data_IF_039731964657
#
_entry.id   IF_039731964657
#
_cell.length_a   1.000
_cell.length_b   1.000
_cell.length_c   1.000
_cell.angle_alpha   90.00
_cell.angle_beta   90.00
_cell.angle_gamma   90.00
#
_symmetry.space_group_name_H-M   'P 1'
#
loop_
_entity.id
_entity.type
_entity.pdbx_description
1 polymer ?
#
# COMPACT_ATOMS: atom_id res chain seq x y z
N UNK A 1 0.28 9.59 -10.16
CA UNK A 1 -0.03 11.24 -10.30
C UNK A 1 -1.29 10.62 -9.60
N UNK A 2 -1.69 11.87 -8.46
CA UNK A 2 -3.11 11.45 -7.91
C UNK A 2 -4.20 11.44 -8.68
N UNK A 3 -5.74 10.72 -8.38
CA UNK A 3 -6.83 10.39 -8.84
C UNK A 3 -7.24 12.33 -8.99
N UNK A 4 -7.54 12.10 -10.31
CA UNK A 4 -8.05 13.46 -11.32
C UNK A 4 -9.19 13.80 -11.81
N UNK A 5 -9.94 12.30 -12.12
CA UNK A 5 -11.33 12.29 -12.69
C UNK A 5 -12.69 11.91 -11.60
N UNK A 6 -13.64 12.86 -11.61
CA UNK A 6 -14.80 13.00 -10.62
C UNK A 6 -16.20 11.99 -11.83
N UNK A 7 -15.74 12.18 -12.49
CA UNK A 7 -16.63 11.28 -13.46
C UNK A 7 -16.07 9.57 -13.51
N UNK A 8 -14.75 9.47 -13.55
CA UNK A 8 -13.91 8.01 -13.38
C UNK A 8 -13.25 7.83 -12.37
N UNK A 9 -14.22 7.56 -11.09
CA UNK A 9 -13.44 7.68 -10.01
C UNK A 9 -12.31 6.24 -9.97
N UNK A 10 -11.07 7.01 -9.38
CA UNK A 10 -10.05 5.81 -8.74
C UNK A 10 -9.96 6.35 -7.92
N UNK A 11 -9.69 5.67 -6.42
CA UNK A 11 -8.49 5.84 -5.16
C UNK A 11 -6.94 5.14 -5.76
N UNK A 12 -6.24 5.96 -5.07
CA UNK A 12 -4.80 5.55 -4.91
C UNK A 12 -4.25 4.55 -3.98
N UNK A 13 -3.25 4.02 -4.26
CA UNK A 13 -2.38 3.32 -3.05
C UNK A 13 -1.28 3.13 -3.84
N UNK A 14 -0.59 3.56 -2.99
CA UNK A 14 1.34 4.32 -3.59
C UNK A 14 2.24 3.44 -2.53
N UNK A 15 3.01 2.59 -3.11
CA UNK A 15 3.79 1.94 -1.61
C UNK A 15 5.49 2.67 -2.45
N UNK A 16 6.56 2.54 -1.50
CA UNK A 16 7.56 2.55 -1.72
C UNK A 16 8.52 1.76 -1.10
N UNK A 17 9.32 0.88 -1.38
CA UNK A 17 10.63 0.55 -0.51
C UNK A 17 11.30 1.49 0.40
N UNK A 18 11.69 1.72 1.73
CA UNK A 18 12.36 2.88 2.32
C UNK A 18 13.34 2.23 2.83
N UNK A 19 13.45 0.84 3.17
CA UNK A 19 14.69 0.25 3.51
C UNK A 19 15.71 -0.20 1.96
N UNK A 20 17.10 -0.08 2.47
CA UNK A 20 18.23 -0.01 1.55
C UNK A 20 18.10 -1.44 1.22
N UNK A 21 17.06 -2.44 0.42
CA UNK A 21 17.30 -3.89 0.08
C UNK A 21 16.69 -3.83 -0.98
N UNK A 22 16.22 -5.19 -1.49
CA UNK A 22 15.70 -5.76 -2.76
C UNK A 22 14.34 -6.14 -2.12
N UNK A 23 14.05 -5.67 -0.78
CA UNK A 23 13.35 -6.84 0.25
C UNK A 23 12.05 -6.88 -0.59
N UNK A 24 11.49 -5.32 -1.62
CA UNK A 24 10.51 -5.14 -2.19
C UNK A 24 9.98 -6.13 -3.30
N UNK A 25 11.02 -6.64 -3.85
CA UNK A 25 10.94 -8.13 -4.82
C UNK A 25 9.98 -9.39 -3.70
N UNK A 26 10.18 -9.54 -2.83
CA UNK A 26 9.78 -10.59 -1.80
C UNK A 26 8.08 -10.10 -1.85
N UNK A 27 7.36 -8.52 -1.89
CA UNK A 27 6.38 -8.48 -1.13
C UNK A 27 4.98 -9.11 -2.21
N UNK A 28 4.38 -9.86 -2.06
CA UNK A 28 2.99 -9.73 -2.65
C UNK A 28 2.13 -9.45 -2.35
N UNK A 29 1.42 -8.83 -3.04
CA UNK A 29 -0.03 -7.81 -2.89
C UNK A 29 -1.13 -8.39 -3.46
N UNK A 30 -2.21 -8.42 -2.45
CA UNK A 30 -3.50 -8.23 -3.26
C UNK A 30 -4.36 -7.42 -3.13
N UNK A 31 -5.85 -7.12 -3.72
CA UNK A 31 -6.00 -6.06 -4.00
C UNK A 31 -7.49 -6.62 -4.18
N UNK A 32 -8.75 -5.97 -3.36
CA UNK A 32 -9.63 -5.69 -3.57
C UNK A 32 -10.93 -4.69 -3.66
N UNK A 33 -11.96 -5.13 -4.31
CA UNK A 33 -12.55 -3.35 -4.57
C UNK A 33 -13.76 -3.78 -4.61
N UNK A 34 -14.95 -3.70 -3.41
CA UNK A 34 -16.42 -4.36 -3.40
C UNK A 34 -17.33 -3.12 -3.63
N UNK A 35 -18.06 -2.70 -4.32
CA UNK A 35 -19.55 -2.01 -4.48
C UNK A 35 -20.34 -2.29 -3.59
N UNK A 36 -20.62 -1.46 -2.15
CA UNK A 36 -21.24 -1.52 -1.05
C UNK A 36 -22.45 -0.77 -1.14
N UNK A 37 -22.60 0.21 -2.28
CA UNK A 37 -23.67 1.21 -2.85
C UNK A 37 -23.56 1.88 -3.96
N UNK A 38 -24.36 2.63 -4.37
CA UNK A 38 -24.31 3.49 -5.54
C UNK A 38 -23.00 3.89 -5.50
N UNK A 39 -22.75 5.37 -4.61
CA UNK A 39 -21.83 5.75 -4.48
C UNK A 39 -20.80 5.27 -3.86
N UNK A 40 -20.81 4.09 -2.97
CA UNK A 40 -19.79 3.55 -1.92
C UNK A 40 -18.69 2.28 -2.11
N UNK A 41 -17.73 2.27 -2.08
CA UNK A 41 -16.92 1.31 -1.64
C UNK A 41 -16.46 0.55 -0.60
N UNK A 42 -15.84 -0.75 -0.77
CA UNK A 42 -15.14 -0.87 0.04
C UNK A 42 -13.66 -1.48 -0.12
N UNK A 43 -12.61 -1.08 0.08
CA UNK A 43 -10.98 -1.50 -0.73
C UNK A 43 -10.16 -2.19 0.61
N UNK A 44 -10.05 -3.36 0.36
CA UNK A 44 -9.31 -4.24 1.11
C UNK A 44 -7.93 -4.27 0.47
N UNK A 45 -6.60 -4.08 1.28
CA UNK A 45 -5.24 -3.93 0.44
C UNK A 45 -4.03 -4.87 1.28
N UNK A 46 -3.47 -5.87 0.72
CA UNK A 46 -2.84 -6.57 1.72
C UNK A 46 -1.64 -7.47 0.83
N UNK A 47 -0.43 -6.55 1.55
CA UNK A 47 0.83 -6.73 1.34
C UNK A 47 1.85 -7.53 2.18
N UNK A 48 2.09 -9.37 1.72
CA UNK A 48 2.42 -10.53 2.03
C UNK A 48 4.14 -10.61 1.82
N UNK A 49 5.26 -10.52 2.70
CA UNK A 49 6.08 -10.89 2.51
C UNK A 49 6.77 -12.16 2.51
N UNK A 50 6.50 -12.92 1.59
CA UNK A 50 6.57 -14.30 1.11
C UNK A 50 8.08 -15.21 1.52
N UNK A 51 9.35 -14.03 2.21
CA UNK A 51 10.39 -14.49 1.97
C UNK A 51 10.66 -15.98 3.17
N UNK A 52 11.10 -17.37 2.69
CA UNK A 52 11.45 -18.60 3.30
C UNK A 52 12.16 -18.38 4.49
N UNK A 53 12.16 -18.78 5.29
CA UNK A 53 13.64 -19.46 6.39
C UNK A 53 14.81 -19.50 5.27
N UNK A 54 15.02 -20.37 4.41
CA UNK A 54 15.70 -21.05 3.66
C UNK A 54 16.38 -19.86 2.63
N UNK A 55 15.77 -18.74 1.99
CA UNK A 55 16.07 -17.85 1.87
C UNK A 55 16.52 -16.73 3.29
N UNK A 56 15.92 -16.45 3.94
CA UNK A 56 16.77 -15.86 4.86
C UNK A 56 18.12 -16.50 4.93
N UNK A 57 18.09 -17.70 5.30
CA UNK A 57 19.50 -17.95 5.51
C UNK A 57 20.51 -18.60 4.16
N UNK A 58 19.92 -17.86 3.53
CA UNK A 58 21.25 -17.91 1.96
C UNK A 58 21.29 -16.96 1.08
N UNK A 59 20.53 -15.62 1.53
CA UNK A 59 20.33 -14.48 0.59
C UNK A 59 21.63 -13.11 1.17
N UNK A 60 21.67 -12.76 0.27
CA UNK A 60 23.00 -12.03 1.26
C UNK A 60 22.57 -10.56 1.48
N UNK A 61 23.45 -9.81 2.39
CA UNK A 61 22.61 -8.02 3.26
C UNK A 61 22.15 -7.28 1.81
N UNK A 62 23.12 -7.34 0.78
CA UNK A 62 22.16 -6.84 -0.41
C UNK A 62 20.91 -6.56 -0.77
N UNK A 63 20.21 -7.98 -0.41
CA UNK A 63 18.51 -8.04 -0.85
C UNK A 63 18.38 -8.31 0.45
N UNK A 64 18.40 -8.54 1.49
CA UNK A 64 18.04 -9.05 3.29
C UNK A 64 17.96 -7.12 3.46
N UNK A 65 18.92 -6.60 2.91
CA UNK A 65 18.99 -4.90 4.19
C UNK A 65 19.89 -5.78 5.87
N UNK A 66 19.38 -4.28 6.13
CA UNK A 66 19.49 -4.65 7.86
C UNK A 66 21.00 -3.85 8.55
N UNK A 67 22.26 -3.70 7.38
CA UNK A 67 23.33 -3.85 7.55
C UNK A 67 23.64 -2.16 7.03
N UNK A 68 22.75 -1.51 5.87
CA UNK A 68 22.59 0.30 5.83
C UNK A 68 22.06 0.69 7.03
N UNK A 69 22.58 1.87 7.90
CA UNK A 69 22.09 2.61 8.90
C UNK A 69 21.75 4.09 7.42
N UNK A 70 20.43 3.86 9.03
CA UNK A 70 19.46 5.71 8.16
C UNK A 70 20.11 6.38 9.14
N UNK A 71 19.20 7.37 8.94
CA UNK A 71 19.85 8.93 9.94
C UNK A 71 19.87 8.61 10.98
N UNK A 72 20.95 8.79 11.94
CA UNK A 72 21.74 8.57 13.00
C UNK A 72 21.77 6.66 13.53
N UNK A 73 22.10 6.59 12.18
CA UNK A 73 22.98 4.97 12.67
C UNK A 73 22.06 3.71 13.02
N UNK A 74 20.82 4.25 12.98
CA UNK A 74 19.57 3.08 13.00
C UNK A 74 19.42 2.22 11.98
N UNK A 75 19.60 0.74 11.53
CA UNK A 75 18.69 0.28 10.76
C UNK A 75 17.08 0.49 10.62
N UNK A 76 17.00 0.83 9.23
CA UNK A 76 15.57 1.33 8.60
C UNK A 76 14.54 -0.18 9.19
N UNK A 77 15.05 -0.73 9.12
CA UNK A 77 14.05 -2.16 9.38
C UNK A 77 15.57 -3.35 9.41
N UNK A 78 14.71 -4.61 10.26
CA UNK A 78 15.99 -5.58 10.58
C UNK A 78 16.23 -5.95 9.38
N UNK A 79 16.86 -7.25 9.20
CA UNK A 79 17.69 -7.96 7.83
C UNK A 79 15.74 -8.94 7.29
N UNK A 80 15.97 -9.06 6.24
CA UNK A 80 14.49 -9.38 5.74
C UNK A 80 13.18 -8.96 5.87
N UNK A 81 13.41 -8.12 6.63
CA UNK A 81 12.08 -7.10 6.66
C UNK A 81 12.06 -5.66 5.50
N UNK A 82 10.60 -6.01 4.81
CA UNK A 82 10.48 -5.00 3.96
C UNK A 82 9.73 -3.39 4.99
N UNK A 83 10.15 -2.70 4.50
CA UNK A 83 9.64 -1.14 5.08
C UNK A 83 9.52 -0.28 4.05
N UNK A 84 7.71 -0.39 3.32
CA UNK A 84 7.05 -0.01 2.92
C UNK A 84 6.35 1.55 3.67
N UNK A 85 6.54 2.71 2.78
CA UNK A 85 5.66 4.20 2.69
C UNK A 85 4.59 3.25 1.61
N UNK A 86 3.45 3.55 2.55
CA UNK A 86 2.30 3.65 1.81
C UNK A 86 1.26 4.91 2.07
N UNK A 87 1.07 5.41 0.81
CA UNK A 87 0.17 6.44 0.33
C UNK A 87 -1.39 5.86 -0.24
N UNK A 88 -2.64 6.19 0.80
CA UNK A 88 -3.43 6.32 0.21
C UNK A 88 -4.32 7.47 -0.26
N UNK A 89 -4.73 7.66 -1.50
CA UNK A 89 -5.75 8.71 -2.27
C UNK A 89 -7.18 8.80 -2.21
N UNK A 90 -7.87 9.47 -1.67
CA UNK A 90 -9.89 9.35 -1.78
C UNK A 90 -9.35 9.77 -3.23
N UNK A 91 -10.65 9.64 -3.89
CA UNK A 91 -10.77 9.81 -4.96
C UNK A 91 -11.11 11.09 -5.59
N UNK A 92 -11.18 11.69 -6.44
CA UNK A 92 -11.45 13.12 -7.06
C UNK A 92 -12.76 13.70 -6.66
N UNK A 93 -13.22 14.65 -6.00
CA UNK A 93 -14.49 15.16 -5.10
C UNK A 93 -14.96 13.55 -4.04
N UNK A 94 -14.15 13.14 -3.45
CA UNK A 94 -14.62 11.97 -3.09
C UNK A 94 -14.04 12.24 -1.75
N UNK A 95 -14.62 10.79 -0.91
CA UNK A 95 -13.46 11.05 0.68
C UNK A 95 -13.65 9.17 0.83
N UNK A 96 -12.23 9.25 1.60
CA UNK A 96 -12.21 7.80 2.50
C UNK A 96 -12.44 8.04 4.01
N UNK A 97 -13.33 6.77 4.30
CA UNK A 97 -13.70 6.99 5.95
C UNK A 97 -12.29 6.78 6.78
N UNK A 98 -12.40 6.00 8.05
CA UNK A 98 -11.37 5.46 9.04
C UNK A 98 -10.58 4.21 8.34
N UNK A 99 -9.02 4.27 8.31
CA UNK A 99 -8.38 3.22 7.71
C UNK A 99 -8.48 2.38 9.08
N UNK A 100 -8.63 0.99 8.98
CA UNK A 100 -8.59 -0.10 9.55
C UNK A 100 -7.04 -0.64 9.22
N UNK A 101 -6.21 -0.83 9.94
CA UNK A 101 -4.76 -1.53 9.57
C UNK A 101 -4.91 -2.78 10.58
N UNK A 102 -4.41 -4.09 10.18
CA UNK A 102 -4.04 -4.97 11.17
C UNK A 102 -2.41 -5.61 10.12
N UNK A 103 -1.48 -5.35 11.09
CA UNK A 103 0.01 -5.66 11.72
C UNK A 103 0.64 -4.31 11.28
N UNK A 104 2.13 -4.66 11.43
CA UNK A 104 2.83 -3.64 11.88
C UNK A 104 2.64 -2.10 10.80
N UNK A 105 1.98 -1.48 11.04
CA UNK A 105 2.05 -0.26 10.60
C UNK A 105 1.85 0.80 11.90
N UNK A 106 2.86 2.12 11.26
CA UNK A 106 3.42 3.27 12.33
C UNK A 106 3.05 4.31 11.24
N UNK A 107 3.57 5.05 12.16
CA UNK A 107 3.70 6.92 11.77
C UNK A 107 2.31 7.27 10.80
N UNK A 108 1.28 6.58 11.11
CA UNK A 108 0.27 7.16 10.09
C UNK A 108 0.16 8.50 10.59
N UNK A 109 -0.09 9.25 9.62
CA UNK A 109 -0.90 10.62 9.09
C UNK A 109 -1.46 10.82 8.36
N UNK A 110 -2.19 11.77 8.40
CA UNK A 110 -2.72 12.78 6.83
C UNK A 110 -2.11 14.19 6.59
N UNK A 111 -1.61 14.09 5.32
CA UNK A 111 -0.83 14.98 4.60
C UNK A 111 -2.05 15.73 3.65
N UNK A 112 -1.02 16.54 3.04
CA UNK A 112 -1.32 16.72 1.69
C UNK A 112 0.45 17.06 0.54
N UNK A 113 -0.36 16.25 -0.23
CA UNK A 113 0.90 16.24 -1.75
C UNK A 113 -0.29 16.98 -2.62
N UNK A 114 0.67 17.85 -3.61
CA UNK A 114 -0.29 18.40 -4.49
C UNK A 114 -1.57 19.09 -4.68
N UNK A 115 -1.61 19.40 -2.87
CA UNK A 115 -3.21 20.52 -2.80
C UNK A 115 -4.15 18.97 -2.71
N UNK A 116 -3.40 17.71 -2.85
CA UNK A 116 -4.65 16.55 -2.70
C UNK A 116 -4.61 16.24 -1.32
N UNK A 117 -5.02 15.71 -0.44
CA UNK A 117 -5.09 15.10 1.20
C UNK A 117 -4.96 13.46 0.78
N UNK A 118 -4.21 12.78 1.51
CA UNK A 118 -3.50 11.77 1.48
C UNK A 118 -3.47 10.95 3.13
N UNK A 119 -3.91 9.84 2.99
CA UNK A 119 -3.00 9.07 4.46
C UNK A 119 -1.61 8.62 4.21
N UNK A 120 -0.52 9.03 5.34
CA UNK A 120 0.50 8.60 4.64
C UNK A 120 0.75 7.29 6.20
N UNK A 121 1.57 6.30 5.71
CA UNK A 121 2.04 5.24 7.17
C UNK A 121 3.17 4.21 6.55
N UNK A 122 3.74 3.69 7.61
CA UNK A 122 5.07 2.98 7.56
C UNK A 122 4.90 1.55 7.69
N UNK A 123 4.53 0.89 6.77
CA UNK A 123 3.99 -1.05 6.98
C UNK A 123 5.33 -1.24 7.12
N UNK A 124 5.73 -2.04 8.48
CA UNK A 124 6.91 -3.02 8.31
C UNK A 124 6.62 -4.51 8.42
N UNK A 125 7.24 -5.49 7.39
CA UNK A 125 6.64 -6.58 6.82
C UNK A 125 7.66 -7.68 7.06
N UNK A 126 7.94 -8.24 8.35
CA UNK A 126 9.01 -9.54 8.66
C UNK A 126 8.45 -10.57 7.56
N UNK A 127 9.81 -11.44 7.66
CA UNK A 127 9.19 -12.69 6.61
C UNK A 127 8.03 -13.58 7.28
N UNK A 128 7.38 -14.11 6.00
CA UNK A 128 5.98 -14.74 6.77
C UNK A 128 4.62 -13.96 7.22
N UNK A 129 4.68 -12.81 7.56
CA UNK A 129 4.48 -11.87 7.83
C UNK A 129 2.89 -11.05 6.74
N UNK A 130 1.69 -10.36 7.33
CA UNK A 130 1.05 -9.54 6.24
C UNK A 130 0.47 -8.14 7.25
N UNK A 131 0.41 -7.38 6.30
CA UNK A 131 -0.14 -5.87 6.88
C UNK A 131 -1.57 -5.88 5.80
N UNK A 132 -2.45 -5.45 6.47
CA UNK A 132 -3.65 -5.27 5.62
C UNK A 132 -4.50 -4.11 5.96
N UNK A 133 -4.91 -3.11 4.79
CA UNK A 133 -5.89 -1.73 5.24
C UNK A 133 -6.85 -2.02 4.73
N UNK A 134 -8.23 -1.78 5.45
CA UNK A 134 -9.20 -1.83 5.14
C UNK A 134 -10.00 -0.53 5.11
N UNK A 135 -10.81 0.12 4.39
CA UNK A 135 -11.62 1.46 4.22
C UNK A 135 -12.32 1.61 3.58
N UNK A 136 -13.62 2.23 3.58
CA UNK A 136 -14.59 2.37 2.69
C UNK A 136 -14.34 4.07 2.13
N UNK A 137 -14.76 4.04 0.82
CA UNK A 137 -14.68 5.00 0.34
C UNK A 137 -15.81 5.67 -0.53
N UNK A 138 -16.40 7.00 -0.42
CA UNK A 138 -17.59 7.14 -0.81
C UNK A 138 -16.90 8.56 -2.42
N UNK A 139 -17.43 7.53 -3.23
CA UNK A 139 -17.19 8.87 -4.69
C UNK A 139 -17.92 9.79 -5.38
N UNK A 140 -17.89 10.60 -5.47
CA UNK A 140 -18.13 11.86 -6.25
C UNK A 140 -19.80 11.83 -6.84
N UNK A 141 -20.80 12.16 -6.49
CA UNK A 141 -22.09 12.37 -7.17
C UNK A 141 -21.68 12.67 -8.78
N UNK A 142 -20.80 12.97 -9.43
CA UNK A 142 -20.64 13.32 -10.65
C UNK A 142 -20.15 11.99 -11.54
N UNK A 143 -19.82 10.89 -10.25
CA UNK A 143 -19.29 9.67 -10.97
C UNK A 143 -20.06 8.74 -11.45
N UNK A 144 -20.26 8.61 -13.07
CA UNK A 144 -20.77 7.90 -14.04
C UNK A 144 -20.31 6.62 -14.24
N UNK A 145 -18.87 6.25 -13.49
CA UNK A 145 -18.20 4.68 -13.92
C UNK A 145 -18.28 4.17 -12.62
N UNK A 146 -18.07 3.14 -12.34
CA UNK A 146 -17.48 2.48 -11.24
C UNK A 146 -16.16 2.79 -10.85
N UNK A 147 -15.87 2.77 -9.76
CA UNK A 147 -14.46 2.92 -9.33
C UNK A 147 -13.50 2.07 -9.19
N UNK A 148 -12.06 2.39 -9.36
CA UNK A 148 -10.77 1.72 -9.77
C UNK A 148 -9.94 1.95 -8.87
N UNK A 149 -9.15 0.90 -8.39
CA UNK A 149 -7.88 1.49 -7.34
C UNK A 149 -6.36 1.32 -8.36
N UNK A 150 -6.33 2.52 -8.64
CA UNK A 150 -4.39 3.03 -9.07
C UNK A 150 -3.58 2.43 -8.11
N UNK A 151 -2.78 2.10 -8.44
CA UNK A 151 -2.08 1.14 -7.33
C UNK A 151 -0.06 1.42 -8.08
N UNK A 152 1.07 1.23 -7.26
CA UNK A 152 2.14 1.03 -7.76
C UNK A 152 2.30 -0.26 -8.53
N UNK A 153 2.72 -0.49 -9.66
CA UNK A 153 2.67 -1.56 -10.51
C UNK A 153 4.06 -2.44 -9.52
N UNK A 154 3.84 -4.02 -9.89
CA UNK A 154 4.25 -4.81 -8.78
C UNK A 154 5.42 -5.26 -10.43
N UNK A 155 6.85 -5.46 -10.02
CA UNK A 155 7.47 -6.20 -11.02
C UNK A 155 7.34 -7.59 -11.45
N UNK A 156 6.96 -8.38 -10.50
CA UNK A 156 6.59 -10.20 -10.37
C UNK A 156 5.83 -10.34 -10.23
N UNK A 157 4.17 -9.41 -10.11
CA UNK A 157 2.92 -10.17 -10.02
C UNK A 157 2.07 -9.64 -10.59
N UNK A 158 0.83 -9.92 -11.15
CA UNK A 158 -0.16 -9.33 -11.45
C UNK A 158 -0.63 -8.12 -10.88
N UNK A 159 -0.63 -7.25 -11.83
CA UNK A 159 -1.81 -6.22 -11.08
C UNK A 159 -3.13 -6.11 -10.87
N UNK A 160 -3.45 -7.08 -11.34
CA UNK A 160 -4.74 -7.62 -11.36
C UNK A 160 -5.58 -6.85 -9.95
N UNK A 161 -6.62 -6.35 -10.13
CA UNK A 161 -7.48 -6.13 -8.79
C UNK A 161 -8.88 -6.87 -8.66
N UNK A 162 -8.79 -7.66 -7.71
CA UNK A 162 -10.25 -8.41 -8.01
C UNK A 162 -11.41 -7.15 -7.55
N UNK A 163 -12.58 -6.86 -8.58
CA UNK A 163 -13.65 -6.05 -8.82
C UNK A 163 -14.94 -6.51 -8.21
N UNK A 164 -15.43 -6.29 -7.19
CA UNK A 164 -16.95 -6.97 -6.76
C UNK A 164 -17.86 -6.25 -7.01
N UNK A 165 -18.64 -6.22 -8.15
CA UNK A 165 -19.44 -4.64 -8.46
C UNK A 165 -20.94 -5.40 -8.68
#
# INVERSE_FOLDING_TARGET
NAPESETNPETGIYISEQNPSKMGWYIDRTSEVTKTGDKTYHVKYTLTNRMTSTEMATCTSYILGGEQKGVGGVPVAPSGTSAQRVLIYAPAGGSIGSIAVTGDVRDRSNATMDGKPLNSSMAYIAPGKSVTYEFDVTVSDKATANMKLDQTPCGKMTNDVKYNY
#
